data_IF_254845514076
#
_entry.id   IF_254845514076
#
_cell.length_a   1.000
_cell.length_b   1.000
_cell.length_c   1.000
_cell.angle_alpha   90.00
_cell.angle_beta   90.00
_cell.angle_gamma   90.00
#
_symmetry.space_group_name_H-M   'P 1'
#
loop_
_entity.id
_entity.type
_entity.pdbx_description
1 polymer ?
#
# COMPACT_ATOMS: atom_id res chain seq x y z
N UNK A 1 -24.82 -28.77 -2.65
CA UNK A 1 -24.33 -27.53 -3.51
C UNK A 1 -23.02 -27.02 -3.28
N UNK A 2 -22.20 -26.39 -3.61
CA UNK A 2 -21.08 -26.13 -3.34
C UNK A 2 -21.21 -24.33 -3.24
N UNK A 3 -21.55 -24.17 -1.78
CA UNK A 3 -21.47 -22.35 -1.69
C UNK A 3 -20.58 -21.78 -2.25
N UNK A 4 -21.03 -20.77 -3.51
CA UNK A 4 -20.32 -20.16 -4.07
C UNK A 4 -20.73 -18.96 -3.07
N UNK A 5 -19.75 -18.94 -2.06
CA UNK A 5 -19.72 -17.71 -0.94
C UNK A 5 -19.01 -16.21 -1.84
N UNK A 6 -20.31 -15.21 -1.10
CA UNK A 6 -20.38 -14.14 -1.94
C UNK A 6 -19.99 -13.05 -0.44
N UNK A 7 -18.30 -12.89 -0.77
CA UNK A 7 -18.25 -11.42 0.87
C UNK A 7 -17.43 -11.05 -0.01
N UNK A 8 -17.59 -9.68 0.48
CA UNK A 8 -17.22 -8.60 -0.03
C UNK A 8 -16.92 -7.11 0.71
N UNK A 9 -15.68 -6.53 1.31
CA UNK A 9 -15.60 -5.17 1.84
C UNK A 9 -14.93 -4.41 1.36
N UNK A 10 -15.40 -2.87 2.00
CA UNK A 10 -14.58 -2.13 1.91
C UNK A 10 -13.33 -1.98 2.29
N UNK A 11 -11.72 -1.53 1.63
CA UNK A 11 -11.37 -0.86 1.57
C UNK A 11 -10.17 -0.03 2.12
N UNK A 12 -9.07 0.77 2.22
CA UNK A 12 -8.44 1.65 1.85
C UNK A 12 -7.82 1.56 0.08
N UNK A 13 -8.33 2.53 -0.33
CA UNK A 13 -8.19 2.77 -1.60
C UNK A 13 -6.84 2.41 -2.52
N UNK A 14 -6.57 1.95 -3.53
CA UNK A 14 -5.20 1.63 -4.23
C UNK A 14 -5.27 1.34 -5.58
N UNK A 15 -4.57 1.74 -6.03
CA UNK A 15 -4.27 1.59 -7.62
C UNK A 15 -3.75 0.55 -8.03
N UNK A 16 -4.18 -0.02 -9.16
CA UNK A 16 -3.92 -1.54 -9.49
C UNK A 16 -3.62 -0.95 -11.85
N UNK A 17 -2.80 -1.87 -12.30
CA UNK A 17 -3.02 -1.99 -14.09
C UNK A 17 -3.32 -3.47 -14.41
N UNK A 18 -3.94 -3.14 -15.32
CA UNK A 18 -4.51 -4.42 -16.09
C UNK A 18 -2.71 -5.18 -16.81
N UNK A 19 -2.93 -6.36 -16.95
CA UNK A 19 -2.15 -6.98 -17.84
C UNK A 19 -2.27 -6.75 -19.42
N UNK A 20 -0.91 -6.36 -19.47
CA UNK A 20 -0.64 -6.45 -21.00
C UNK A 20 -1.36 -7.86 -22.06
N UNK A 21 -1.38 -8.56 -21.85
CA UNK A 21 -1.84 -9.70 -22.38
C UNK A 21 -2.63 -9.18 -23.71
N UNK A 22 -2.81 -9.79 -24.86
CA UNK A 22 -3.46 -9.67 -25.98
C UNK A 22 -4.99 -10.67 -25.68
N UNK A 23 -5.09 -11.19 -24.81
CA UNK A 23 -6.74 -11.85 -24.35
C UNK A 23 -7.38 -10.57 -24.10
N UNK A 24 -8.97 -10.98 -24.54
CA UNK A 24 -9.87 -9.60 -23.84
C UNK A 24 -9.92 -9.68 -22.49
N UNK A 25 -9.80 -8.67 -22.11
CA UNK A 25 -9.96 -8.39 -20.42
C UNK A 25 -11.54 -7.78 -20.22
N UNK A 26 -12.15 -7.93 -19.38
CA UNK A 26 -13.49 -8.21 -19.09
C UNK A 26 -13.97 -7.02 -18.00
N UNK A 27 -14.73 -7.21 -17.58
CA UNK A 27 -14.89 -6.84 -16.37
C UNK A 27 -16.68 -7.05 -15.91
N UNK A 28 -17.57 -7.41 -14.79
CA UNK A 28 -19.08 -7.37 -14.58
C UNK A 28 -19.12 -5.99 -13.85
N UNK A 29 -20.67 -5.73 -14.18
CA UNK A 29 -21.42 -4.37 -13.11
C UNK A 29 -21.10 -4.83 -11.87
N UNK A 30 -22.11 -6.56 -11.42
CA UNK A 30 -21.68 -7.35 -10.47
C UNK A 30 -21.73 -8.40 -10.45
N UNK A 31 -20.62 -8.84 -9.45
CA UNK A 31 -19.84 -9.99 -9.38
C UNK A 31 -20.88 -11.24 -9.74
N UNK A 32 -21.99 -11.28 -9.62
CA UNK A 32 -22.84 -12.50 -9.64
C UNK A 32 -23.04 -12.48 -10.83
N UNK A 33 -23.10 -11.63 -12.11
CA UNK A 33 -23.76 -11.39 -13.38
C UNK A 33 -23.23 -12.95 -14.12
N UNK A 34 -24.03 -13.18 -15.17
CA UNK A 34 -24.01 -14.39 -15.97
C UNK A 34 -22.52 -14.12 -17.09
N UNK A 35 -21.98 -14.73 -17.53
CA UNK A 35 -20.78 -14.45 -18.67
C UNK A 35 -21.73 -13.74 -19.99
N UNK A 36 -22.59 -13.57 -20.32
CA UNK A 36 -23.28 -12.77 -21.10
C UNK A 36 -23.39 -11.23 -20.57
N UNK A 37 -22.96 -10.93 -19.42
CA UNK A 37 -22.99 -9.16 -19.19
C UNK A 37 -21.74 -8.85 -18.98
N UNK A 38 -20.68 -9.53 -19.63
CA UNK A 38 -19.23 -8.92 -19.58
C UNK A 38 -18.78 -7.76 -20.02
N UNK A 39 -18.55 -6.75 -19.63
CA UNK A 39 -18.25 -5.39 -20.69
C UNK A 39 -16.35 -6.04 -20.79
N UNK A 40 -16.15 -4.97 -22.12
CA UNK A 40 -14.75 -4.97 -22.48
C UNK A 40 -14.45 -3.78 -22.14
N UNK A 41 -13.08 -4.03 -21.69
CA UNK A 41 -12.36 -2.49 -20.98
C UNK A 41 -12.40 -1.45 -22.42
N UNK A 42 -12.28 -0.42 -21.88
CA UNK A 42 -12.08 0.94 -23.18
C UNK A 42 -10.52 0.69 -23.29
N UNK A 43 -10.61 0.89 -24.50
CA UNK A 43 -8.59 0.99 -25.41
C UNK A 43 -8.06 1.86 -23.73
N UNK A 44 -8.58 3.20 -23.11
CA UNK A 44 -7.85 3.96 -22.68
C UNK A 44 -7.98 3.23 -21.01
N UNK A 45 -8.81 2.30 -20.54
CA UNK A 45 -8.70 1.80 -19.13
C UNK A 45 -7.19 0.51 -19.44
N UNK A 46 -6.79 -0.18 -20.94
CA UNK A 46 -6.00 -0.73 -20.66
C UNK A 46 -4.34 -0.22 -20.31
N UNK A 47 -4.50 1.02 -20.10
CA UNK A 47 -3.29 2.33 -20.22
C UNK A 47 -3.12 3.11 -18.86
N UNK A 48 -4.73 3.05 -18.19
CA UNK A 48 -5.04 3.96 -16.76
C UNK A 48 -4.94 2.85 -15.87
N UNK A 49 -4.55 3.34 -14.59
CA UNK A 49 -4.47 2.92 -13.27
C UNK A 49 -6.36 2.61 -12.66
N UNK A 50 -6.44 1.65 -12.59
CA UNK A 50 -7.94 1.34 -11.78
C UNK A 50 -7.54 1.46 -10.21
N UNK A 51 -8.78 2.41 -9.96
CA UNK A 51 -8.83 2.82 -8.77
C UNK A 51 -9.27 1.80 -7.95
N UNK A 52 -9.06 0.97 -6.82
CA UNK A 52 -9.86 -0.07 -6.40
C UNK A 52 -10.21 0.14 -4.96
N UNK A 53 -11.35 0.25 -4.41
CA UNK A 53 -11.78 0.79 -3.18
C UNK A 53 -12.60 -0.47 -2.19
N UNK A 54 -13.21 -1.79 -3.35
CA UNK A 54 -13.58 -2.94 -2.63
C UNK A 54 -12.91 -4.00 -3.06
N UNK A 55 -12.60 -5.46 -2.20
CA UNK A 55 -12.41 -6.56 -2.33
C UNK A 55 -13.88 -7.67 -1.94
N UNK A 56 -13.61 -8.42 -3.20
CA UNK A 56 -14.81 -9.72 -2.93
C UNK A 56 -14.14 -11.03 -3.22
N UNK A 57 -14.83 -12.27 -2.86
CA UNK A 57 -14.43 -13.24 -3.09
C UNK A 57 -15.81 -14.13 -3.96
N UNK A 58 -15.73 -14.45 -4.98
CA UNK A 58 -16.73 -15.25 -5.74
C UNK A 58 -15.79 -16.55 -6.33
N UNK A 59 -16.67 -17.92 -6.25
CA UNK A 59 -16.08 -19.06 -7.53
C UNK A 59 -14.63 -19.10 -7.05
N UNK A 60 -14.36 -18.96 -5.55
CA UNK A 60 -13.21 -19.56 -5.47
C UNK A 60 -11.67 -18.35 -5.69
N UNK A 61 -12.37 -17.37 -6.42
CA UNK A 61 -11.61 -16.28 -7.55
C UNK A 61 -11.76 -14.85 -5.99
N UNK A 62 -10.73 -13.83 -6.40
CA UNK A 62 -10.59 -12.78 -5.92
C UNK A 62 -11.04 -12.01 -6.89
N UNK A 63 -11.52 -10.68 -7.03
CA UNK A 63 -12.34 -9.44 -7.20
C UNK A 63 -11.66 -8.75 -6.78
N UNK A 64 -11.18 -7.42 -7.65
CA UNK A 64 -11.42 -5.87 -7.44
C UNK A 64 -12.66 -5.32 -8.02
N UNK A 65 -13.39 -4.55 -7.42
CA UNK A 65 -14.20 -3.42 -7.39
C UNK A 65 -13.50 -2.61 -7.81
N UNK A 66 -13.78 -2.02 -9.04
CA UNK A 66 -13.42 -0.66 -9.15
C UNK A 66 -14.26 0.62 -9.75
N UNK A 67 -14.33 2.29 -8.77
CA UNK A 67 -14.78 2.88 -9.43
C UNK A 67 -14.05 4.05 -10.70
N UNK A 68 -14.23 4.05 -11.27
CA UNK A 68 -13.81 5.19 -12.20
C UNK A 68 -14.75 5.97 -12.99
N UNK A 69 -14.48 6.79 -13.57
CA UNK A 69 -15.07 7.99 -14.65
C UNK A 69 -16.01 7.73 -15.50
N UNK A 70 -15.59 6.62 -16.66
CA UNK A 70 -16.48 5.63 -17.44
C UNK A 70 -16.77 4.59 -17.15
N UNK A 71 -16.20 3.65 -16.39
CA UNK A 71 -16.48 2.51 -15.88
C UNK A 71 -16.75 2.37 -14.18
N UNK A 72 -17.70 1.75 -14.00
CA UNK A 72 -17.31 0.90 -12.57
C UNK A 72 -17.87 -0.32 -12.63
N UNK A 73 -17.05 -1.40 -11.63
CA UNK A 73 -17.90 -2.66 -11.46
C UNK A 73 -16.05 -3.41 -11.16
N UNK A 74 -16.55 -4.70 -11.44
CA UNK A 74 -15.64 -5.93 -10.87
C UNK A 74 -14.63 -6.41 -11.58
N UNK A 75 -13.48 -6.83 -11.75
CA UNK A 75 -12.66 -7.64 -12.32
C UNK A 75 -11.78 -8.41 -11.61
N UNK A 76 -12.16 -9.51 -12.31
CA UNK A 76 -11.26 -10.64 -11.53
C UNK A 76 -9.17 -10.63 -11.32
N UNK A 77 -9.20 -10.13 -10.26
CA UNK A 77 -7.48 -10.41 -9.79
C UNK A 77 -6.71 -10.72 -11.13
N UNK A 78 -6.90 -12.11 -11.66
CA UNK A 78 -6.17 -12.66 -12.52
C UNK A 78 -5.99 -11.67 -13.59
N UNK A 79 -6.87 -10.61 -14.29
CA UNK A 79 -6.59 -10.10 -15.31
C UNK A 79 -5.78 -8.50 -14.68
N UNK A 80 -5.51 -8.63 -13.02
CA UNK A 80 -4.45 -7.47 -13.02
C UNK A 80 -2.82 -8.07 -12.77
N UNK A 81 -2.17 -6.56 -12.76
CA UNK A 81 -0.38 -6.93 -12.84
C UNK A 81 -0.12 -7.29 -11.23
N UNK A 82 0.49 -8.55 -11.08
CA UNK A 82 1.11 -8.49 -9.88
C UNK A 82 2.24 -7.97 -9.69
N UNK A 83 3.08 -7.15 -10.47
CA UNK A 83 4.23 -6.21 -10.72
C UNK A 83 4.21 -4.80 -10.29
N UNK A 84 2.58 -4.09 -10.32
CA UNK A 84 2.05 -3.10 -9.81
C UNK A 84 0.85 -2.99 -8.50
N UNK A 85 1.69 -2.12 -7.91
CA UNK A 85 0.71 -1.54 -6.76
C UNK A 85 1.06 0.11 -6.32
N UNK A 86 -0.14 0.57 -6.09
CA UNK A 86 0.14 2.03 -5.22
C UNK A 86 -0.79 2.33 -4.46
N UNK A 87 -0.67 2.45 -3.29
CA UNK A 87 -1.51 2.61 -2.50
C UNK A 87 -1.93 4.29 -2.15
N UNK A 88 -3.42 4.43 -2.05
CA UNK A 88 -3.86 5.60 -2.28
C UNK A 88 -3.53 6.22 -0.53
N UNK A 89 -2.61 7.33 0.05
CA UNK A 89 -2.56 7.03 0.91
C UNK A 89 -2.44 9.44 1.01
N UNK A 90 -3.35 9.30 1.96
CA UNK A 90 -3.43 10.91 2.31
C UNK A 90 -1.60 11.14 3.10
N UNK A 91 -1.02 12.50 3.35
CA UNK A 91 -0.19 12.23 3.71
C UNK A 91 0.09 13.41 4.44
N UNK A 92 0.27 13.83 5.77
CA UNK A 92 0.44 15.04 6.32
C UNK A 92 1.83 15.27 6.64
N UNK A 93 2.22 16.13 6.64
CA UNK A 93 3.61 16.89 7.16
C UNK A 93 3.62 17.55 7.98
N UNK A 94 4.39 17.43 9.02
CA UNK A 94 4.76 18.47 10.34
C UNK A 94 6.12 18.43 10.46
N UNK A 95 6.47 19.41 10.13
CA UNK A 95 8.24 19.99 10.45
C UNK A 95 8.64 20.08 12.09
N UNK A 96 7.67 20.36 12.89
CA UNK A 96 8.01 20.62 14.47
C UNK A 96 8.43 19.46 14.83
N UNK A 97 7.80 17.95 14.14
CA UNK A 97 7.98 16.79 14.80
C UNK A 97 9.28 16.01 13.96
N UNK A 98 9.65 14.90 14.81
CA UNK A 98 10.87 13.99 14.20
C UNK A 98 9.85 13.42 13.52
N UNK A 99 10.94 13.27 11.80
CA UNK A 99 10.04 12.61 10.78
C UNK A 99 9.62 11.06 11.16
N UNK A 100 10.50 10.41 11.96
CA UNK A 100 10.38 8.79 12.13
C UNK A 100 8.68 8.91 12.67
N UNK A 101 8.32 9.94 13.88
CA UNK A 101 7.01 10.03 14.47
C UNK A 101 5.98 10.60 13.58
N UNK A 102 6.25 11.47 12.63
CA UNK A 102 5.19 11.92 11.61
C UNK A 102 4.84 10.77 10.64
N UNK A 103 5.90 9.75 10.20
CA UNK A 103 5.81 8.82 9.58
C UNK A 103 4.67 7.53 10.56
N UNK A 104 5.32 7.37 11.37
CA UNK A 104 4.33 6.88 12.21
C UNK A 104 2.97 7.30 12.67
N UNK A 105 2.34 8.21 12.60
CA UNK A 105 1.30 8.69 12.71
C UNK A 105 0.95 8.53 11.65
N UNK A 106 0.72 8.86 10.49
CA UNK A 106 0.61 8.68 9.13
C UNK A 106 0.60 7.36 8.88
N UNK A 107 1.06 6.50 9.07
CA UNK A 107 0.80 4.86 8.98
C UNK A 107 -0.26 4.63 10.03
N UNK A 108 -0.54 5.28 10.96
CA UNK A 108 -1.60 4.29 11.98
C UNK A 108 -2.90 5.43 11.05
N UNK A 109 -2.94 6.20 10.88
CA UNK A 109 -4.19 6.97 10.37
C UNK A 109 -4.15 6.24 9.01
N UNK A 110 -3.58 5.32 8.24
CA UNK A 110 -3.94 4.49 7.33
C UNK A 110 -4.92 3.48 7.72
N UNK A 111 -3.69 2.87 8.90
CA UNK A 111 -4.74 1.83 9.63
C UNK A 111 -6.40 1.78 9.96
N UNK A 112 -6.39 2.78 9.75
CA UNK A 112 -7.71 3.43 10.41
C UNK A 112 -7.80 3.85 12.11
N UNK A 113 -6.42 4.00 12.18
CA UNK A 113 -6.45 4.71 13.69
C UNK A 113 -6.01 6.31 13.68
N UNK A 114 -6.72 6.81 14.19
CA UNK A 114 -6.50 8.71 14.37
C UNK A 114 -5.91 9.16 15.61
N UNK A 115 -4.70 9.09 15.63
CA UNK A 115 -3.84 9.54 16.68
C UNK A 115 -2.98 10.65 16.60
N UNK A 116 -3.22 11.85 17.82
CA UNK A 116 -2.41 13.37 17.71
C UNK A 116 -0.93 12.93 17.46
N UNK A 117 -0.18 13.71 17.42
CA UNK A 117 1.55 13.68 17.12
C UNK A 117 1.65 13.39 18.91
N UNK A 118 1.08 14.39 19.79
CA UNK A 118 1.50 14.46 21.23
C UNK A 118 1.49 12.85 21.87
N UNK A 119 -0.21 12.46 21.01
CA UNK A 119 -0.68 11.08 21.50
C UNK A 119 0.53 9.94 21.60
N UNK A 120 0.96 9.89 19.69
CA UNK A 120 1.73 8.78 19.60
C UNK A 120 3.07 9.05 20.61
N UNK A 121 3.97 10.28 20.41
CA UNK A 121 4.72 10.34 21.53
C UNK A 121 4.68 9.61 22.72
N UNK A 122 3.43 9.79 23.49
CA UNK A 122 3.09 9.54 24.79
C UNK A 122 3.41 7.80 24.51
N UNK A 123 3.64 7.28 23.61
CA UNK A 123 4.01 5.85 23.50
C UNK A 123 5.73 5.56 23.47
N UNK A 124 6.12 6.72 23.08
CA UNK A 124 7.82 6.40 22.96
C UNK A 124 8.31 7.20 23.77
N UNK A 125 9.53 6.23 24.37
CA UNK A 125 10.59 7.61 25.08
C UNK A 125 10.93 8.67 24.68
N UNK A 126 11.16 9.91 25.37
CA UNK A 126 12.07 10.70 24.71
C UNK A 126 13.57 10.48 24.41
N UNK A 127 13.57 10.64 22.84
CA UNK A 127 14.66 10.04 22.16
C UNK A 127 15.26 10.97 21.22
N UNK A 128 16.62 11.06 21.33
CA UNK A 128 17.13 12.06 19.68
C UNK A 128 17.00 11.67 18.53
N UNK A 129 16.89 10.44 18.32
CA UNK A 129 16.62 9.45 16.92
C UNK A 129 15.55 8.10 17.05
N UNK A 130 14.50 7.76 16.34
CA UNK A 130 13.68 6.63 16.71
C UNK A 130 14.11 5.58 15.75
N UNK A 131 13.96 4.49 15.95
CA UNK A 131 13.96 3.30 14.91
C UNK A 131 12.91 2.30 14.95
N UNK A 132 13.38 1.30 14.09
CA UNK A 132 12.05 0.49 13.84
C UNK A 132 11.11 0.13 15.42
N UNK A 133 12.30 -0.56 16.43
CA UNK A 133 11.45 -1.15 17.43
C UNK A 133 10.55 -0.04 18.32
N UNK A 134 11.35 1.14 18.59
CA UNK A 134 11.00 2.32 19.54
C UNK A 134 9.02 2.06 19.13
N UNK A 135 8.71 1.74 17.71
CA UNK A 135 7.31 1.84 17.68
C UNK A 135 6.37 0.49 18.06
N UNK A 136 7.01 -0.06 18.43
CA UNK A 136 6.38 -1.60 18.90
C UNK A 136 5.31 -1.70 20.00
N UNK A 137 5.68 -0.84 20.69
CA UNK A 137 4.07 -0.70 21.59
C UNK A 137 3.00 0.11 21.30
N UNK A 138 3.53 1.01 20.13
CA UNK A 138 2.17 1.87 19.93
C UNK A 138 1.56 1.47 18.44
N UNK A 139 2.19 0.21 17.94
CA UNK A 139 1.35 -0.40 16.82
C UNK A 139 0.93 -1.64 17.78
N UNK A 140 0.83 -2.41 18.37
CA UNK A 140 0.54 -3.45 19.19
C UNK A 140 -0.41 -2.96 19.78
N UNK A 141 -0.39 -1.56 20.79
CA UNK A 141 -1.74 -1.18 21.65
C UNK A 141 -2.65 -1.04 20.58
N UNK A 142 -2.43 0.43 19.85
CA UNK A 142 -3.62 0.29 18.80
C UNK A 142 -4.10 -0.13 17.61
N UNK A 143 -3.01 -1.27 16.65
CA UNK A 143 -3.48 -1.81 15.64
C UNK A 143 -3.65 -3.29 15.86
N UNK A 144 -3.00 -4.25 17.02
CA UNK A 144 -2.82 -5.21 16.91
C UNK A 144 -1.77 -5.63 16.38
N UNK A 145 -1.11 -5.17 15.33
CA UNK A 145 -0.07 -5.53 14.36
C UNK A 145 1.58 -4.89 14.98
N UNK A 146 2.29 -5.62 14.57
CA UNK A 146 3.95 -4.33 14.64
C UNK A 146 4.53 -5.59 13.39
N UNK A 147 5.12 -5.13 12.55
CA UNK A 147 6.34 -6.00 11.95
C UNK A 147 7.53 -5.43 11.19
N UNK A 148 8.23 -6.03 12.44
CA UNK A 148 9.73 -5.57 11.73
C UNK A 148 10.30 -6.10 10.35
N UNK A 149 11.18 -5.05 9.43
CA UNK A 149 10.82 -5.65 8.33
C UNK A 149 12.46 -5.13 8.30
N UNK A 150 13.69 -4.99 8.95
CA UNK A 150 14.84 -4.86 9.10
C UNK A 150 15.46 -6.02 8.05
N UNK A 151 16.40 -5.86 7.03
CA UNK A 151 17.37 -6.82 6.19
C UNK A 151 16.39 -7.83 5.85
N UNK A 152 15.15 -7.37 5.40
CA UNK A 152 14.22 -8.20 4.68
C UNK A 152 14.47 -7.96 3.21
N UNK A 153 14.17 -9.54 2.15
CA UNK A 153 13.88 -8.69 0.81
C UNK A 153 13.04 -7.75 0.25
N UNK A 154 13.11 -7.53 -1.24
CA UNK A 154 11.93 -6.51 -1.29
C UNK A 154 10.92 -7.51 -1.73
N UNK A 155 10.96 -8.69 -1.93
CA UNK A 155 9.99 -9.45 -2.21
C UNK A 155 8.80 -9.45 -0.90
N UNK A 156 9.52 -9.37 0.33
CA UNK A 156 8.73 -9.45 1.94
C UNK A 156 8.09 -7.74 1.59
N UNK A 157 9.08 -6.76 1.36
CA UNK A 157 8.25 -5.52 1.35
C UNK A 157 7.35 -5.43 0.24
N UNK A 158 7.57 -5.51 -0.79
CA UNK A 158 6.09 -6.02 -1.74
C UNK A 158 4.95 -6.73 -1.43
N UNK A 159 5.19 -7.75 -0.78
CA UNK A 159 4.23 -8.45 0.01
C UNK A 159 3.56 -7.44 1.42
N UNK A 160 4.07 -6.43 1.43
CA UNK A 160 3.26 -5.39 2.62
C UNK A 160 2.70 -4.78 1.48
N UNK A 161 3.08 -4.12 0.53
CA UNK A 161 2.06 -3.43 -0.28
C UNK A 161 1.13 -3.99 -0.90
N UNK A 162 1.09 -5.05 -1.12
CA UNK A 162 0.03 -6.29 -1.72
C UNK A 162 -0.83 -6.60 -0.84
N UNK A 163 -1.10 -6.45 0.31
CA UNK A 163 -1.75 -6.53 1.54
C UNK A 163 -2.00 -5.19 1.98
N UNK A 164 -1.87 -4.15 1.09
CA UNK A 164 -2.79 -2.17 1.32
C UNK A 164 -1.75 -2.43 2.64
N UNK A 165 -0.58 -2.30 2.69
CA UNK A 165 0.51 -1.72 4.61
C UNK A 165 1.50 -1.13 3.46
N UNK A 166 1.33 -0.06 3.90
CA UNK A 166 2.80 0.88 3.52
C UNK A 166 3.61 0.88 4.59
N UNK A 167 5.22 0.69 3.89
CA UNK A 167 6.13 0.61 4.72
C UNK A 167 7.32 1.45 5.01
N UNK A 168 7.26 1.71 6.75
CA UNK A 168 8.39 3.05 6.41
C UNK A 168 9.46 2.63 6.84
N UNK A 169 10.94 3.29 6.00
CA UNK A 169 12.34 2.71 5.95
C UNK A 169 12.84 4.16 6.34
N UNK A 170 14.14 3.86 6.79
CA UNK A 170 15.18 4.54 7.16
C UNK A 170 15.96 4.82 5.76
N UNK A 171 16.93 5.76 5.23
CA UNK A 171 17.89 5.95 4.40
C UNK A 171 18.90 6.82 5.11
N UNK A 172 20.47 6.32 4.19
CA UNK A 172 20.84 7.53 4.06
C UNK A 172 21.59 8.13 6.11
N UNK A 173 22.37 6.81 6.73
CA UNK A 173 22.68 6.92 8.10
C UNK A 173 21.31 7.35 8.93
N UNK A 174 20.10 6.90 8.55
CA UNK A 174 18.99 7.17 9.00
C UNK A 174 18.78 8.98 9.33
N UNK A 175 19.41 9.43 9.17
CA UNK A 175 18.46 11.00 8.41
C UNK A 175 17.80 11.34 7.57
N UNK A 176 17.03 10.18 6.76
CA UNK A 176 15.99 10.54 5.76
C UNK A 176 14.91 9.30 6.25
N UNK A 177 13.65 9.44 6.47
CA UNK A 177 12.73 9.15 6.65
C UNK A 177 11.42 8.62 5.71
N UNK A 178 11.52 7.51 4.84
CA UNK A 178 10.28 7.20 3.58
C UNK A 178 9.00 6.75 4.09
N UNK A 179 8.09 6.46 3.28
CA UNK A 179 6.85 5.45 3.70
C UNK A 179 7.07 4.93 2.40
N UNK A 180 7.21 3.95 1.83
CA UNK A 180 6.67 3.39 0.48
C UNK A 180 5.41 2.86 0.59
N UNK A 181 5.03 3.33 -0.70
CA UNK A 181 3.48 3.15 -0.86
C UNK A 181 3.13 2.63 -1.89
N UNK A 182 4.33 2.17 -2.87
CA UNK A 182 3.87 1.04 -4.25
C UNK A 182 5.37 0.45 -4.83
N UNK A 183 5.07 -0.04 -6.06
CA UNK A 183 6.05 -0.75 -6.47
C UNK A 183 5.48 -0.81 -8.17
N UNK A 184 6.78 -0.74 -8.71
CA UNK A 184 5.73 -1.62 -10.09
C UNK A 184 7.90 -2.64 -10.30
N UNK A 185 8.05 -2.82 -11.76
CA UNK A 185 8.54 -4.30 -11.98
C UNK A 185 10.40 -3.21 -11.69
N UNK A 186 10.45 -2.10 -12.18
CA UNK A 186 11.52 -1.23 -11.59
C UNK A 186 12.14 -0.59 -10.51
N UNK A 187 10.64 0.02 -9.76
CA UNK A 187 11.00 1.09 -9.22
C UNK A 187 10.01 0.79 -7.81
N UNK A 188 10.49 1.65 -6.50
CA UNK A 188 9.34 2.24 -5.48
C UNK A 188 8.78 3.45 -5.81
N UNK A 189 7.20 3.56 -5.24
CA UNK A 189 7.29 5.06 -5.08
C UNK A 189 7.18 5.30 -3.79
N UNK A 190 7.22 6.31 -3.42
CA UNK A 190 7.34 6.27 -1.72
C UNK A 190 6.76 8.32 -1.62
N UNK A 191 6.34 8.38 -0.37
CA UNK A 191 6.41 9.90 0.13
C UNK A 191 7.33 9.56 0.66
N UNK A 192 7.92 10.97 0.59
CA UNK A 192 9.35 11.55 1.34
C UNK A 192 8.69 12.07 2.47
N UNK A 193 8.67 11.88 3.79
CA UNK A 193 8.02 12.45 5.14
C UNK A 193 8.52 14.00 5.11
N UNK A 194 9.44 14.66 4.71
CA UNK A 194 10.11 15.67 5.14
C UNK A 194 9.13 16.41 4.24
N UNK A 195 8.84 16.37 2.73
CA UNK A 195 7.91 17.29 1.85
C UNK A 195 6.32 16.61 1.34
N UNK A 196 6.36 15.58 1.79
CA UNK A 196 5.19 14.93 1.45
C UNK A 196 4.74 14.66 0.07
N UNK A 197 5.38 14.98 -0.98
CA UNK A 197 5.30 14.63 -2.28
C UNK A 197 5.57 12.92 -2.34
N UNK A 198 4.66 12.55 -3.68
CA UNK A 198 4.88 11.27 -4.18
C UNK A 198 6.04 11.41 -5.19
N UNK A 199 7.36 10.53 -4.95
CA UNK A 199 8.61 10.53 -4.97
C UNK A 199 8.44 8.82 -5.34
N UNK A 200 9.61 8.79 -6.54
CA UNK A 200 10.07 7.76 -7.12
C UNK A 200 11.49 6.99 -6.92
N UNK A 201 12.32 5.53 -6.67
CA UNK A 201 13.18 5.13 -6.58
C UNK A 201 13.41 4.10 -7.07
N UNK A 202 14.62 3.99 -8.27
CA UNK A 202 14.90 2.54 -8.72
C UNK A 202 15.35 1.64 -7.59
N UNK A 203 14.80 0.37 -7.45
CA UNK A 203 15.73 -0.57 -7.11
C UNK A 203 16.91 -0.30 -6.13
N UNK A 204 18.11 0.20 -8.03
CA UNK A 204 19.39 -0.10 -6.91
C UNK A 204 19.61 1.17 -6.43
N UNK A 205 18.91 2.46 -6.50
CA UNK A 205 19.36 3.37 -5.67
C UNK A 205 18.61 3.31 -4.47
N UNK A 206 17.55 2.61 -3.96
CA UNK A 206 16.96 2.36 -2.91
C UNK A 206 17.87 1.22 -2.24
N UNK A 207 18.36 0.51 -2.70
CA UNK A 207 19.35 -0.68 -2.28
C UNK A 207 20.09 -0.06 -1.39
N UNK A 208 21.10 1.05 -2.34
CA UNK A 208 22.29 1.63 -2.28
C UNK A 208 22.15 2.30 -0.89
N UNK A 209 20.64 3.54 -0.64
CA UNK A 209 20.71 4.25 0.31
C UNK A 209 20.03 3.47 1.80
N UNK A 210 19.22 2.41 1.37
CA UNK A 210 18.99 1.50 2.62
C UNK A 210 19.77 0.34 3.54
N UNK A 211 20.99 0.53 2.52
CA UNK A 211 22.26 -0.41 3.73
C UNK A 211 22.79 0.95 3.86
N UNK A 212 22.92 2.10 4.14
CA UNK A 212 23.58 2.97 4.62
C UNK A 212 22.86 2.91 6.00
N UNK A 213 21.39 2.64 5.68
CA UNK A 213 20.72 2.92 7.54
C UNK A 213 21.06 1.77 7.88
N UNK A 214 21.47 0.66 7.46
CA UNK A 214 21.52 -0.82 8.00
C UNK A 214 19.83 -1.57 7.80
N UNK A 215 20.02 -1.26 6.68
CA UNK A 215 18.47 -1.84 6.03
C UNK A 215 17.31 -1.55 7.02
N UNK A 216 17.10 -0.80 7.95
CA UNK A 216 15.72 -0.69 8.69
C UNK A 216 14.56 -0.83 7.68
N UNK A 217 13.55 -1.30 8.86
CA UNK A 217 12.53 -0.57 7.90
C UNK A 217 10.94 -1.46 9.08
N UNK A 218 10.11 -1.00 8.78
CA UNK A 218 9.00 -1.58 9.75
C UNK A 218 7.49 -0.92 9.02
N UNK A 219 6.71 -1.96 9.26
CA UNK A 219 5.18 -1.81 9.05
C UNK A 219 4.03 -2.30 10.30
N UNK A 220 3.14 -2.76 10.11
CA UNK A 220 1.84 -3.51 11.05
C UNK A 220 1.13 -4.38 10.30
#
# INVERSE_FOLDING_TARGET
MKANAIASERINPFYVRLKHLKMEKWYVNEMQEAKSKRCPFSKENNYNKLEIDKIGFYKKQLWFHFCGVVNEGWVSHKFVRKNYRLLKLHFKVDHQYDNAVVAAQNLLSYSGYHLSIDEVIKFLDNKHSYKPNDFFRLFINNKGSFKLLNNKSYRRIRGQLLRNRPVIMWLDDNQHCVMLIGFNRKVFFYKDVYDGLNKTISVSQLTHRWKKSGYLAFSY
#
